data_IF_475550292968
#
_entry.id   IF_475550292968
#
_cell.length_a   1.000
_cell.length_b   1.000
_cell.length_c   1.000
_cell.angle_alpha   90.00
_cell.angle_beta   90.00
_cell.angle_gamma   90.00
#
_symmetry.space_group_name_H-M   'P 1'
#
loop_
_entity.id
_entity.type
_entity.pdbx_description
1 polymer ?
#
# COMPACT_ATOMS: atom_id res chain seq x y z
N UNK A 1 0.71 14.62 2.16
CA UNK A 1 1.30 13.60 1.21
C UNK A 1 0.92 12.81 0.17
N UNK A 2 1.43 12.62 -1.37
CA UNK A 2 1.29 12.09 -2.10
C UNK A 2 1.80 10.88 -2.41
N UNK A 3 0.93 9.55 -2.97
CA UNK A 3 1.63 8.49 -3.31
C UNK A 3 1.37 8.33 -4.50
N UNK A 4 2.40 7.82 -5.11
CA UNK A 4 2.44 7.68 -6.97
C UNK A 4 2.91 6.55 -7.15
N UNK A 5 2.25 5.50 -8.07
CA UNK A 5 2.49 4.09 -8.46
C UNK A 5 2.22 4.21 -9.77
N UNK A 6 3.29 4.08 -10.79
CA UNK A 6 3.57 3.80 -12.15
C UNK A 6 2.53 4.87 -12.77
N UNK A 7 2.77 6.19 -12.23
CA UNK A 7 2.62 7.71 -13.08
C UNK A 7 0.92 7.93 -12.50
N UNK A 8 0.27 7.06 -11.92
CA UNK A 8 -0.75 7.28 -10.92
C UNK A 8 -0.74 7.62 -9.40
N UNK A 9 -1.81 8.47 -9.00
CA UNK A 9 -1.69 8.78 -7.57
C UNK A 9 -3.05 7.58 -6.86
N UNK A 10 -2.12 7.41 -5.62
CA UNK A 10 -2.83 6.24 -5.08
C UNK A 10 -3.27 6.88 -3.69
N UNK A 11 -4.62 6.47 -2.76
CA UNK A 11 -4.91 7.52 -1.90
C UNK A 11 -5.26 6.64 -0.89
N UNK A 12 -4.17 6.15 0.01
CA UNK A 12 -3.94 5.40 1.15
C UNK A 12 -4.71 6.29 2.22
N UNK A 13 -5.68 5.68 2.77
CA UNK A 13 -6.47 5.98 4.05
C UNK A 13 -5.64 5.30 5.43
N UNK A 14 -6.16 6.46 6.55
CA UNK A 14 -5.60 5.91 7.66
C UNK A 14 -6.28 4.73 8.19
N UNK A 15 -6.06 3.81 8.87
CA UNK A 15 -6.49 2.54 9.44
C UNK A 15 -6.77 1.68 8.24
N UNK A 16 -6.70 1.76 6.69
CA UNK A 16 -6.44 0.41 5.74
C UNK A 16 -5.28 0.15 5.49
N UNK A 17 -5.49 -1.91 5.02
CA UNK A 17 -4.08 -1.80 4.53
C UNK A 17 -4.15 -2.44 3.57
N UNK A 18 -3.17 -1.91 2.50
CA UNK A 18 -2.57 -1.95 1.51
C UNK A 18 -2.07 -3.10 0.62
N UNK A 19 -2.14 -3.72 -0.45
CA UNK A 19 -0.48 -4.04 -1.49
C UNK A 19 -0.75 -3.12 -2.49
N UNK A 20 0.69 -2.63 -2.90
CA UNK A 20 1.15 -1.99 -4.17
C UNK A 20 1.99 -2.93 -4.79
N UNK A 21 2.31 -2.76 -5.86
CA UNK A 21 3.27 -3.66 -6.78
C UNK A 21 4.18 -2.31 -6.60
N UNK A 22 5.06 -3.10 -5.94
CA UNK A 22 6.44 -2.07 -5.65
C UNK A 22 7.46 -2.19 -7.20
N UNK A 23 7.47 -2.89 -7.50
CA UNK A 23 7.88 -3.16 -9.16
C UNK A 23 7.87 -2.33 -9.84
N UNK A 24 6.76 -1.40 -9.93
CA UNK A 24 6.32 -0.39 -10.87
C UNK A 24 7.34 0.70 -10.29
N UNK A 25 7.70 1.70 -11.39
CA UNK A 25 7.99 3.10 -10.59
C UNK A 25 6.93 3.72 -9.63
N UNK A 26 7.60 4.31 -8.32
CA UNK A 26 7.25 4.43 -7.01
C UNK A 26 7.43 5.93 -6.40
N UNK A 27 7.02 6.94 -6.39
CA UNK A 27 7.27 7.86 -5.43
C UNK A 27 6.69 8.29 -4.67
N UNK A 28 7.28 9.03 -3.61
CA UNK A 28 6.33 9.56 -2.26
C UNK A 28 6.36 11.04 -2.09
N UNK A 29 5.88 11.96 -2.08
CA UNK A 29 5.92 13.18 -1.68
C UNK A 29 5.23 13.41 -0.10
N UNK A 30 6.18 14.11 0.84
CA UNK A 30 4.73 14.74 1.64
C UNK A 30 5.49 16.10 2.22
N UNK A 31 5.12 17.11 1.28
CA UNK A 31 5.33 18.52 1.85
C UNK A 31 4.46 19.11 2.76
N UNK A 32 4.29 18.77 3.69
CA UNK A 32 3.46 19.16 4.75
C UNK A 32 4.35 19.56 6.10
N UNK A 33 4.08 20.13 7.10
CA UNK A 33 5.07 20.06 7.90
C UNK A 33 4.41 18.97 9.29
N UNK A 34 3.53 18.00 8.53
CA UNK A 34 2.09 17.05 9.78
C UNK A 34 3.27 15.49 9.18
N UNK A 35 3.07 14.52 9.94
CA UNK A 35 3.84 13.62 9.94
C UNK A 35 2.77 12.84 9.26
N UNK A 36 3.27 11.80 8.61
CA UNK A 36 2.19 10.77 7.96
C UNK A 36 2.92 9.08 8.08
N UNK A 37 3.14 8.39 9.47
CA UNK A 37 3.34 7.18 9.42
C UNK A 37 2.79 6.02 8.74
N UNK A 38 3.66 5.66 8.14
CA UNK A 38 2.72 4.11 7.52
C UNK A 38 3.65 2.98 8.04
N UNK A 39 2.98 1.67 8.51
CA UNK A 39 3.25 0.49 8.91
C UNK A 39 3.69 -0.25 7.49
N UNK A 40 4.59 -0.39 7.23
CA UNK A 40 5.09 -0.89 6.18
C UNK A 40 5.97 -2.77 6.62
N UNK A 41 4.87 -4.01 5.92
CA UNK A 41 5.46 -4.82 6.27
C UNK A 41 6.01 -5.67 5.04
N UNK A 42 7.43 -6.15 5.02
CA UNK A 42 7.71 -6.86 4.21
C UNK A 42 7.82 -8.26 4.67
N UNK A 43 7.22 -9.19 3.54
CA UNK A 43 7.04 -10.99 3.74
C UNK A 43 7.04 -11.64 2.55
N UNK A 44 7.43 -12.64 3.07
CA UNK A 44 6.90 -14.15 1.95
C UNK A 44 5.31 -14.36 2.03
N UNK A 45 5.19 -14.46 0.72
CA UNK A 45 4.02 -15.11 -0.24
C UNK A 45 3.41 -15.64 0.43
N UNK A 46 3.79 -16.56 1.41
CA UNK A 46 3.09 -17.99 2.83
C UNK A 46 1.98 -17.78 2.07
N UNK A 47 0.86 -19.24 2.84
CA UNK A 47 0.16 -19.49 2.51
C UNK A 47 -1.02 -18.54 3.33
N UNK A 48 -0.37 -18.18 4.63
CA UNK A 48 -1.33 -16.94 5.14
C UNK A 48 -1.67 -15.85 4.45
N UNK A 49 -0.70 -15.35 3.92
CA UNK A 49 -1.03 -14.56 3.00
C UNK A 49 -1.79 -14.51 1.73
N UNK A 50 -1.66 -16.12 1.45
CA UNK A 50 -2.26 -15.74 -0.24
C UNK A 50 -3.73 -16.17 0.29
N UNK A 51 -3.56 -16.44 1.77
CA UNK A 51 -5.73 -16.62 2.30
C UNK A 51 -5.84 -15.24 2.67
N UNK A 52 -5.29 -14.26 2.74
CA UNK A 52 -5.67 -12.48 3.04
C UNK A 52 -5.90 -12.05 1.75
N UNK A 53 -4.74 -12.34 0.71
CA UNK A 53 -4.94 -11.85 -0.66
C UNK A 53 -6.43 -12.10 -1.67
N UNK A 54 -6.50 -13.83 -1.25
CA UNK A 54 -7.85 -14.45 -1.49
C UNK A 54 -9.12 -13.75 -1.29
N UNK A 55 -9.27 -13.58 0.41
CA UNK A 55 -10.94 -12.94 0.67
C UNK A 55 -10.74 -11.53 0.89
N UNK A 56 -9.61 -10.55 0.34
CA UNK A 56 -9.39 -9.19 -0.02
C UNK A 56 -10.15 -8.88 -1.13
N UNK A 57 -9.94 -9.86 -2.52
CA UNK A 57 -10.27 -9.95 -3.57
C UNK A 57 -12.09 -10.12 -3.91
N UNK A 58 -12.46 -11.24 -3.02
CA UNK A 58 -13.54 -12.16 -2.91
C UNK A 58 -14.84 -11.59 -1.67
N UNK A 59 -14.35 -10.03 -0.85
CA UNK A 59 -14.75 -10.05 -0.10
C UNK A 59 -15.59 -8.49 -0.82
N UNK A 60 -15.19 -8.00 -1.73
CA UNK A 60 -15.35 -7.21 -2.70
C UNK A 60 -16.60 -6.91 -3.77
#
# INVERSE_FOLDING_TARGET
>A
MAFFLGGERVVLQPGECWYLDFNRPHRVDNPSDTDRVHRVLDCDVNDWLRDVFTRAVNGR
#
